data_IF_272931392570
#
_entry.id   IF_272931392570
#
_cell.length_a   1.000
_cell.length_b   1.000
_cell.length_c   1.000
_cell.angle_alpha   90.00
_cell.angle_beta   90.00
_cell.angle_gamma   90.00
#
_symmetry.space_group_name_H-M   'P 1'
#
loop_
_entity.id
_entity.type
_entity.pdbx_description
1 polymer ?
#
# COMPACT_ATOMS: atom_id res chain seq x y z
N UNK A 1 1.26 -32.51 12.70
CA UNK A 1 1.59 -31.25 12.01
C UNK A 1 0.91 -30.04 12.58
N UNK A 2 -0.40 -30.06 12.47
CA UNK A 2 -1.25 -28.89 13.15
C UNK A 2 -0.74 -28.81 15.10
N UNK A 3 -1.10 -30.26 15.18
CA UNK A 3 -1.13 -30.62 16.77
C UNK A 3 0.79 -30.60 17.18
N UNK A 4 1.27 -30.57 16.01
CA UNK A 4 2.73 -30.63 16.31
C UNK A 4 3.25 -29.29 16.74
N UNK A 5 2.88 -28.34 15.55
CA UNK A 5 3.23 -26.88 15.63
C UNK A 5 2.64 -25.88 16.76
N UNK A 6 1.31 -27.07 17.63
CA UNK A 6 0.91 -25.98 18.45
C UNK A 6 1.51 -26.44 19.89
N UNK A 7 2.23 -27.37 19.94
CA UNK A 7 2.57 -27.99 21.16
C UNK A 7 4.32 -27.13 20.96
N UNK A 8 5.15 -26.77 19.86
CA UNK A 8 6.47 -26.25 19.57
C UNK A 8 5.69 -24.65 20.25
N UNK A 9 4.65 -23.80 19.68
CA UNK A 9 4.40 -22.75 20.01
C UNK A 9 4.34 -22.55 21.78
N UNK A 10 3.67 -23.36 22.15
CA UNK A 10 3.50 -23.29 23.68
C UNK A 10 4.61 -23.62 24.63
N UNK A 11 5.13 -24.85 24.43
CA UNK A 11 6.56 -24.75 24.76
C UNK A 11 7.45 -23.88 24.50
N UNK A 12 7.44 -23.01 23.78
CA UNK A 12 8.36 -21.67 23.21
C UNK A 12 7.75 -20.19 24.10
N UNK A 13 6.56 -20.61 24.87
CA UNK A 13 5.25 -19.11 25.32
C UNK A 13 6.01 -20.15 26.65
N UNK A 14 5.96 -21.27 27.29
CA UNK A 14 6.12 -21.68 28.00
C UNK A 14 7.84 -21.37 28.89
N UNK A 15 8.46 -21.69 27.98
CA UNK A 15 9.98 -21.29 27.99
C UNK A 15 10.77 -19.82 28.43
N UNK A 16 9.40 -18.86 27.56
CA UNK A 16 9.68 -17.79 28.62
C UNK A 16 9.27 -17.66 29.41
N UNK A 17 8.23 -18.11 30.21
CA UNK A 17 7.41 -18.44 31.39
C UNK A 17 6.06 -17.33 31.12
N UNK A 18 5.31 -17.38 29.86
CA UNK A 18 4.66 -16.13 29.09
C UNK A 18 3.48 -17.59 29.08
N UNK A 19 2.45 -18.11 30.64
CA UNK A 19 1.33 -18.05 30.30
C UNK A 19 0.20 -17.33 30.55
N UNK A 20 -0.94 -18.12 29.48
CA UNK A 20 -2.26 -17.29 29.66
C UNK A 20 -2.70 -16.29 31.10
N UNK A 21 -1.88 -16.19 32.02
CA UNK A 21 -2.21 -15.09 33.12
C UNK A 21 -1.33 -14.48 32.88
N UNK A 22 -0.15 -14.70 32.23
CA UNK A 22 1.09 -13.13 31.57
C UNK A 22 -0.37 -12.61 30.59
N UNK A 23 -0.72 -13.02 29.35
CA UNK A 23 -0.99 -12.54 28.38
C UNK A 23 -3.02 -11.94 29.09
N UNK A 24 -3.51 -12.12 29.90
CA UNK A 24 -3.99 -11.19 30.71
C UNK A 24 -3.60 -9.97 31.70
N UNK A 25 -2.62 -10.67 32.38
CA UNK A 25 -2.22 -9.35 32.79
C UNK A 25 -1.70 -7.97 31.92
N UNK A 26 -0.96 -8.73 30.90
CA UNK A 26 -0.59 -7.57 29.35
C UNK A 26 -1.81 -7.22 28.85
N UNK A 27 -3.28 -7.57 29.07
CA UNK A 27 -4.13 -7.22 28.37
C UNK A 27 -5.04 -6.03 29.65
N UNK A 28 -4.74 -6.66 30.99
CA UNK A 28 -5.10 -5.48 32.17
C UNK A 28 -4.34 -4.54 31.86
N UNK A 29 -2.87 -4.32 31.98
CA UNK A 29 -1.50 -3.45 31.75
C UNK A 29 -2.34 -2.52 30.71
N UNK A 30 -2.71 -3.43 29.45
CA UNK A 30 -2.88 -2.01 28.41
C UNK A 30 -3.90 -1.69 28.45
N UNK A 31 -5.00 -2.15 28.74
CA UNK A 31 -5.98 -1.68 29.55
C UNK A 31 -6.32 -0.13 30.15
N UNK A 32 -5.31 -0.63 31.21
CA UNK A 32 -5.40 0.32 32.19
C UNK A 32 -4.42 1.70 31.91
N UNK A 33 -3.67 1.57 31.01
CA UNK A 33 -3.05 2.41 30.56
C UNK A 33 -3.27 3.20 28.79
N UNK A 34 -4.07 2.67 28.56
CA UNK A 34 -4.56 2.92 27.21
C UNK A 34 -5.98 3.27 26.48
N UNK A 35 -6.62 2.79 28.04
CA UNK A 35 -8.00 2.59 27.35
C UNK A 35 -8.74 3.63 28.79
N UNK A 36 -10.50 4.31 28.45
CA UNK A 36 -10.90 4.64 29.12
C UNK A 36 -11.87 3.98 29.66
N UNK A 37 -11.90 3.64 30.78
CA UNK A 37 -12.92 2.84 31.62
C UNK A 37 -14.48 3.19 31.60
N UNK A 38 -15.26 2.60 31.17
CA UNK A 38 -16.77 2.62 31.50
C UNK A 38 -17.60 3.30 30.68
N UNK A 39 -18.68 3.47 30.81
CA UNK A 39 -20.06 4.41 29.74
C UNK A 39 -19.00 5.22 28.88
N UNK A 40 -19.22 5.09 27.50
CA UNK A 40 -18.88 6.17 26.80
C UNK A 40 -18.83 7.44 26.36
N UNK A 41 -18.29 8.30 26.30
CA UNK A 41 -18.99 9.96 26.08
C UNK A 41 -17.95 10.42 24.91
N UNK A 42 -18.54 11.25 24.20
CA UNK A 42 -18.24 11.92 22.93
C UNK A 42 -17.51 13.46 23.34
N UNK A 43 -17.74 14.08 24.42
CA UNK A 43 -16.94 15.13 25.16
C UNK A 43 -15.53 15.17 25.64
N UNK A 44 -14.31 15.54 24.52
CA UNK A 44 -13.28 15.75 24.81
C UNK A 44 -12.37 16.45 26.44
N UNK A 45 -13.51 17.03 27.17
CA UNK A 45 -13.13 17.61 28.06
C UNK A 45 -12.86 16.43 29.37
N UNK A 46 -14.03 15.76 29.36
CA UNK A 46 -15.05 14.72 30.28
C UNK A 46 -13.76 13.40 29.54
N UNK A 47 -13.69 13.11 28.67
CA UNK A 47 -12.67 12.23 28.40
C UNK A 47 -11.09 12.11 28.55
N UNK A 48 -10.64 13.52 28.37
CA UNK A 48 -9.42 14.02 29.60
C UNK A 48 -9.04 13.52 31.03
N UNK A 49 -10.56 13.86 31.30
CA UNK A 49 -10.05 13.90 32.65
C UNK A 49 -10.73 12.59 33.08
N UNK A 50 -10.56 11.58 32.05
CA UNK A 50 -11.26 10.36 32.62
C UNK A 50 -9.90 9.04 31.49
N UNK A 51 -9.09 9.92 31.19
CA UNK A 51 -8.25 9.30 29.90
C UNK A 51 -6.79 8.75 31.52
N UNK A 52 -6.18 7.78 30.90
CA UNK A 52 -4.99 7.20 31.95
C UNK A 52 -3.86 8.27 31.96
N UNK A 53 -3.05 8.36 33.16
CA UNK A 53 -1.85 9.22 33.07
C UNK A 53 -1.22 9.22 31.89
N UNK A 54 -0.80 7.94 31.69
CA UNK A 54 0.25 6.94 30.46
C UNK A 54 -0.46 7.46 28.98
N UNK A 55 -1.80 7.19 28.99
CA UNK A 55 -2.64 7.91 27.19
C UNK A 55 -1.87 9.21 27.43
N UNK A 56 -1.85 10.25 28.22
CA UNK A 56 -2.06 11.75 28.08
C UNK A 56 -0.22 11.97 27.61
N UNK A 57 0.62 11.08 28.38
CA UNK A 57 2.04 11.30 28.35
C UNK A 57 2.23 10.70 27.08
N UNK A 58 1.70 9.83 26.26
CA UNK A 58 2.07 8.83 24.58
C UNK A 58 1.45 9.90 24.01
N UNK A 59 0.29 10.74 24.25
CA UNK A 59 0.09 12.40 23.13
C UNK A 59 1.07 13.26 23.48
N UNK A 60 1.10 13.98 24.57
CA UNK A 60 2.46 14.78 24.29
C UNK A 60 3.86 14.10 23.65
N UNK A 61 4.03 12.96 24.22
CA UNK A 61 5.19 12.39 23.07
C UNK A 61 5.24 11.96 21.61
N UNK A 62 4.20 11.77 21.43
CA UNK A 62 3.95 11.69 19.90
C UNK A 62 3.98 13.10 19.33
N UNK A 63 3.58 13.91 19.48
CA UNK A 63 3.86 15.43 18.82
C UNK A 63 4.90 16.33 19.51
N UNK A 64 6.01 15.48 20.07
CA UNK A 64 7.43 15.96 20.67
C UNK A 64 7.31 17.06 21.88
N UNK A 65 5.79 17.32 22.43
CA UNK A 65 5.19 18.11 23.49
C UNK A 65 5.93 17.85 24.88
N UNK A 66 6.31 18.69 26.05
CA UNK A 66 6.67 18.73 27.36
C UNK A 66 5.24 18.30 27.95
N UNK A 67 5.30 17.92 29.01
CA UNK A 67 3.86 17.14 30.13
C UNK A 67 3.96 18.55 31.27
N UNK A 68 3.21 19.37 31.21
CA UNK A 68 2.90 20.14 32.16
C UNK A 68 3.04 19.37 33.77
N UNK A 69 3.54 19.88 35.08
CA UNK A 69 3.27 18.91 36.20
C UNK A 69 2.23 18.86 36.66
N UNK A 70 1.01 19.61 36.07
CA UNK A 70 -0.21 19.50 37.40
C UNK A 70 -1.32 18.53 35.81
N UNK A 71 -2.09 17.80 36.36
CA UNK A 71 -2.64 16.82 35.80
C UNK A 71 -4.11 17.79 35.11
N UNK A 72 -4.33 18.86 35.93
CA UNK A 72 -5.21 19.41 35.17
C UNK A 72 -4.83 20.63 34.01
N UNK A 73 -3.45 21.09 34.31
CA UNK A 73 -3.15 21.68 33.21
C UNK A 73 -2.80 20.95 32.11
N UNK A 74 -2.04 19.50 32.50
CA UNK A 74 -1.94 18.71 31.47
C UNK A 74 -3.25 18.70 30.67
N UNK A 75 -4.58 17.89 31.14
CA UNK A 75 -5.50 17.81 30.14
C UNK A 75 -5.96 18.96 29.74
N UNK A 76 -5.70 20.08 29.85
CA UNK A 76 -6.36 21.25 28.99
C UNK A 76 -4.88 21.73 28.00
N UNK A 77 -3.90 21.29 28.10
CA UNK A 77 -2.39 21.73 27.15
C UNK A 77 -3.21 20.62 25.79
N UNK A 78 -2.95 19.24 26.48
CA UNK A 78 -3.43 18.06 25.91
C UNK A 78 -4.45 18.43 24.81
N UNK A 79 -5.79 18.77 25.33
CA UNK A 79 -7.18 19.15 24.24
C UNK A 79 -6.52 20.40 23.45
N UNK A 80 -6.07 21.38 23.72
CA UNK A 80 -5.63 22.28 22.78
C UNK A 80 -4.83 21.78 21.99
N UNK A 81 -3.57 20.94 22.28
CA UNK A 81 -2.88 20.20 21.55
C UNK A 81 -3.31 19.20 20.47
N UNK A 82 -4.60 18.16 21.04
CA UNK A 82 -5.64 17.39 19.73
C UNK A 82 -6.07 18.19 19.11
N UNK A 83 -6.65 19.52 19.27
CA UNK A 83 -7.81 20.33 18.42
C UNK A 83 -6.41 21.03 17.37
N UNK A 84 -5.66 21.62 17.76
CA UNK A 84 -4.36 22.43 16.42
C UNK A 84 -4.06 21.64 15.87
N UNK A 85 -3.79 19.99 16.24
CA UNK A 85 -2.58 19.31 15.58
C UNK A 85 -3.85 18.29 14.66
N UNK A 86 -5.26 18.33 14.70
CA UNK A 86 -6.38 17.68 14.28
C UNK A 86 -6.05 18.84 12.60
N UNK A 87 -7.23 20.11 13.51
CA UNK A 87 -7.29 21.00 12.10
C UNK A 87 -5.84 21.54 10.95
N UNK A 88 -4.36 20.96 11.71
CA UNK A 88 -3.11 21.21 10.87
C UNK A 88 -3.19 20.02 10.05
N UNK A 89 -3.66 18.92 10.32
CA UNK A 89 -3.19 17.81 9.46
C UNK A 89 -4.17 16.95 9.13
N UNK A 90 -5.59 17.52 8.86
CA UNK A 90 -6.73 16.88 8.41
C UNK A 90 -6.58 16.22 7.00
N UNK A 91 -6.41 17.73 6.40
CA UNK A 91 -6.14 18.07 5.02
C UNK A 91 -5.34 16.64 4.60
N UNK A 92 -4.71 16.26 5.32
CA UNK A 92 -3.69 15.29 5.06
C UNK A 92 -4.05 13.45 5.05
N UNK A 93 -5.26 13.51 5.66
CA UNK A 93 -5.70 11.98 5.70
C UNK A 93 -5.86 11.67 4.04
N UNK A 94 -5.51 10.37 3.96
CA UNK A 94 -5.86 9.50 2.59
C UNK A 94 -7.50 8.82 2.31
N UNK A 95 -8.11 8.55 1.79
CA UNK A 95 -9.00 8.45 1.82
C UNK A 95 -9.32 6.89 2.44
N UNK A 96 -8.16 5.86 2.61
CA UNK A 96 -8.73 4.88 3.92
C UNK A 96 -9.10 5.73 5.21
N UNK A 97 -8.04 6.50 5.36
CA UNK A 97 -8.28 7.28 6.58
C UNK A 97 -9.11 8.25 7.11
N UNK A 98 -9.58 8.81 5.64
CA UNK A 98 -10.94 9.52 6.09
C UNK A 98 -12.25 9.18 6.71
N UNK A 99 -12.19 7.87 5.53
CA UNK A 99 -13.44 6.63 5.45
C UNK A 99 -13.44 5.75 6.97
N UNK A 100 -12.77 5.62 7.38
CA UNK A 100 -11.88 5.39 8.54
C UNK A 100 -12.51 6.18 9.97
N UNK A 101 -11.91 7.61 9.88
CA UNK A 101 -12.92 8.63 10.88
C UNK A 101 -13.89 8.50 10.78
N UNK A 102 -14.48 8.58 9.57
CA UNK A 102 -16.08 8.86 9.48
C UNK A 102 -16.95 7.66 9.70
N UNK A 103 -16.62 6.62 9.44
CA UNK A 103 -17.14 5.27 10.14
C UNK A 103 -17.34 5.41 11.81
N UNK A 104 -16.09 5.81 12.08
CA UNK A 104 -16.08 5.72 13.57
C UNK A 104 -17.19 6.93 14.16
N UNK A 105 -16.78 8.10 13.59
CA UNK A 105 -17.62 9.14 14.13
C UNK A 105 -18.90 8.75 13.82
N UNK A 106 -19.62 8.17 13.26
CA UNK A 106 -20.79 7.99 12.83
C UNK A 106 -21.81 6.40 13.65
N UNK A 107 -20.64 5.68 14.63
CA UNK A 107 -20.68 4.18 14.85
C UNK A 107 -20.92 3.45 14.08
N UNK A 108 -20.41 3.30 12.92
CA UNK A 108 -20.32 2.13 11.65
C UNK A 108 -18.91 1.34 12.27
N UNK A 109 -19.77 0.14 11.89
CA UNK A 109 -19.02 -1.18 11.69
C UNK A 109 -17.74 -1.14 11.37
N UNK A 110 -16.50 -1.22 12.18
CA UNK A 110 -15.31 -1.57 11.59
C UNK A 110 -14.37 -2.75 11.24
N UNK A 111 -13.49 -2.84 9.66
CA UNK A 111 -13.05 -3.61 10.00
C UNK A 111 -11.94 -3.89 10.66
N UNK A 112 -10.83 -4.92 10.70
CA UNK A 112 -9.61 -5.53 11.67
C UNK A 112 -9.09 -4.20 11.18
N UNK A 113 -8.81 -3.93 9.83
CA UNK A 113 -7.15 -2.98 9.28
C UNK A 113 -7.80 -1.85 10.10
N UNK A 114 -8.92 -1.69 9.79
CA UNK A 114 -9.32 -0.13 10.20
C UNK A 114 -9.35 0.36 11.55
N UNK A 115 -9.74 -0.83 12.63
CA UNK A 115 -9.16 -0.62 14.22
C UNK A 115 -7.76 -0.78 14.16
N UNK A 116 -7.30 -1.47 13.49
CA UNK A 116 -5.90 -1.36 13.54
C UNK A 116 -5.31 0.06 13.37
N UNK A 117 -5.68 0.56 12.17
CA UNK A 117 -5.32 1.64 11.79
C UNK A 117 -5.68 2.99 13.32
N UNK A 118 -6.58 2.62 13.40
CA UNK A 118 -7.40 4.05 14.56
C UNK A 118 -6.37 3.45 15.93
N UNK A 119 -5.87 2.30 16.13
CA UNK A 119 -4.97 2.42 17.48
C UNK A 119 -3.83 3.05 17.09
N UNK A 120 -2.84 2.13 15.88
CA UNK A 120 -1.83 2.80 15.67
C UNK A 120 -1.44 4.12 15.55
N UNK A 121 -2.47 4.67 14.54
CA UNK A 121 -2.22 6.13 13.71
C UNK A 121 -3.22 7.17 14.95
N UNK A 122 -4.01 6.57 14.89
CA UNK A 122 -5.46 7.85 15.52
C UNK A 122 -5.11 8.05 17.14
N UNK A 123 -4.95 6.77 17.79
CA UNK A 123 -5.09 6.76 19.14
C UNK A 123 -3.98 7.37 20.04
N UNK A 124 -2.72 7.26 19.49
CA UNK A 124 -1.81 8.42 20.22
C UNK A 124 -1.56 9.41 19.61
N UNK A 125 -2.78 9.58 18.71
CA UNK A 125 -2.46 11.63 18.57
C UNK A 125 -4.02 11.80 19.39
N UNK A 126 -4.28 11.44 20.25
CA UNK A 126 -5.57 12.14 20.84
C UNK A 126 -6.85 12.40 19.99
N UNK A 127 -6.51 11.87 18.59
CA UNK A 127 -7.88 11.67 17.78
C UNK A 127 -8.74 11.05 17.94
N UNK A 128 -8.67 9.72 18.44
CA UNK A 128 -9.60 8.76 19.00
C UNK A 128 -9.57 8.12 20.26
N UNK A 129 -10.40 7.83 21.19
CA UNK A 129 -10.01 7.27 22.09
C UNK A 129 -10.77 6.00 22.01
N UNK A 130 -10.09 4.70 22.98
CA UNK A 130 -10.54 3.72 23.04
C UNK A 130 -11.27 3.61 24.90
N UNK A 131 -12.34 3.09 24.56
CA UNK A 131 -13.09 2.71 25.59
C UNK A 131 -13.23 1.47 25.80
N UNK A 132 -13.57 1.00 27.07
CA UNK A 132 -13.90 -0.67 27.77
C UNK A 132 -14.94 -0.64 28.65
N UNK A 133 -15.97 -1.25 28.49
CA UNK A 133 -16.84 -1.67 29.41
C UNK A 133 -17.19 -3.09 29.67
N UNK A 134 -18.11 -3.15 29.85
CA UNK A 134 -18.97 -4.47 29.85
C UNK A 134 -19.20 -5.28 28.61
N UNK A 135 -19.68 -4.37 27.76
CA UNK A 135 -20.15 -4.54 26.43
C UNK A 135 -19.19 -4.34 25.14
N UNK A 136 -17.85 -4.12 25.84
CA UNK A 136 -16.46 -4.93 24.91
C UNK A 136 -16.32 -2.83 24.67
N UNK A 137 -15.58 -3.17 24.11
CA UNK A 137 -13.85 -2.22 23.19
C UNK A 137 -14.73 -1.41 22.50
N UNK A 138 -15.02 0.25 22.82
CA UNK A 138 -15.27 1.25 21.67
C UNK A 138 -14.41 2.10 21.06
N UNK A 139 -14.02 2.48 20.02
CA UNK A 139 -13.40 3.46 19.61
C UNK A 139 -14.41 4.67 19.05
N UNK A 140 -13.93 6.30 19.82
CA UNK A 140 -14.55 7.15 19.96
C UNK A 140 -13.52 7.92 19.29
N UNK A 141 -14.54 9.28 18.73
CA UNK A 141 -13.74 10.42 18.13
C UNK A 141 -14.83 11.41 18.76
N UNK A 142 -13.82 12.12 19.05
CA UNK A 142 -14.84 13.40 20.27
C UNK A 142 -15.58 14.49 19.10
N UNK A 143 -16.54 14.73 19.68
CA UNK A 143 -17.41 15.43 19.66
C UNK A 143 -17.01 17.10 19.05
N UNK A 144 -16.03 17.80 19.32
CA UNK A 144 -14.98 18.45 18.60
C UNK A 144 -14.54 18.33 17.08
N UNK A 145 -14.22 17.06 17.07
CA UNK A 145 -12.90 16.92 15.88
C UNK A 145 -13.92 16.43 14.71
N UNK A 146 -15.23 15.64 15.18
CA UNK A 146 -16.36 15.08 14.26
C UNK A 146 -17.35 16.94 13.70
N UNK A 147 -17.26 17.64 14.39
CA UNK A 147 -17.79 19.11 14.36
C UNK A 147 -17.34 19.85 13.45
N UNK A 148 -15.75 20.06 13.77
CA UNK A 148 -14.35 20.31 12.97
C UNK A 148 -14.73 19.73 11.56
N UNK A 149 -14.73 18.64 11.60
CA UNK A 149 -14.66 17.54 10.34
C UNK A 149 -15.79 17.80 9.14
N UNK A 150 -17.04 18.23 9.91
CA UNK A 150 -18.26 18.16 9.24
C UNK A 150 -18.09 19.75 8.62
N UNK A 151 -17.77 20.61 9.70
CA UNK A 151 -18.23 21.66 9.45
C UNK A 151 -16.89 22.54 8.17
N UNK A 152 -15.61 22.03 7.75
CA UNK A 152 -14.45 22.01 7.37
C UNK A 152 -14.72 21.57 5.90
N UNK A 153 -15.19 20.35 5.69
CA UNK A 153 -15.29 19.35 4.41
C UNK A 153 -16.58 19.99 3.54
N UNK A 154 -17.12 20.65 4.38
CA UNK A 154 -18.14 21.38 3.42
C UNK A 154 -17.31 22.76 2.25
N UNK A 155 -16.54 23.49 2.96
CA UNK A 155 -16.05 24.33 2.57
C UNK A 155 -14.79 24.09 1.20
N UNK A 156 -15.74 24.89 0.30
CA UNK A 156 -14.80 24.90 -1.06
C UNK A 156 -13.34 25.31 -0.68
N UNK A 157 -13.03 25.87 -0.19
CA UNK A 157 -11.52 26.23 0.51
C UNK A 157 -10.41 24.71 0.69
N UNK A 158 -11.50 24.14 1.57
CA UNK A 158 -11.15 22.56 2.01
C UNK A 158 -10.66 21.75 0.90
N UNK A 159 -12.07 21.83 -0.22
CA UNK A 159 -12.31 20.48 -1.25
C UNK A 159 -11.42 21.17 -2.11
N UNK A 160 -10.72 22.38 -2.67
CA UNK A 160 -10.33 22.53 -3.34
C UNK A 160 -8.34 21.80 -3.04
N UNK A 161 -8.63 21.85 -1.85
CA UNK A 161 -7.15 21.50 -0.91
C UNK A 161 -6.58 20.14 -1.29
N UNK A 162 -7.89 19.24 -0.62
CA UNK A 162 -7.75 18.06 -0.87
C UNK A 162 -8.02 17.61 -2.40
N UNK A 163 -8.71 18.28 -3.10
CA UNK A 163 -8.34 18.04 -4.56
C UNK A 163 -6.77 18.39 -5.30
N UNK A 164 -5.91 19.15 -4.42
CA UNK A 164 -4.78 19.57 -4.98
C UNK A 164 -4.24 17.91 -4.30
N UNK A 165 -4.35 17.84 -3.27
CA UNK A 165 -3.66 16.81 -2.34
C UNK A 165 -3.71 15.51 -3.42
N UNK A 166 -5.28 14.90 -3.29
CA UNK A 166 -5.53 14.05 -4.02
C UNK A 166 -4.92 13.77 -5.71
N UNK A 167 -4.52 14.93 -6.25
CA UNK A 167 -3.72 15.19 -7.53
C UNK A 167 -2.45 14.50 -7.42
N UNK A 168 -2.15 15.40 -6.32
CA UNK A 168 -0.44 14.92 -6.27
C UNK A 168 -0.34 13.14 -5.66
N UNK A 169 -1.22 12.98 -4.99
CA UNK A 169 -0.95 11.28 -4.43
C UNK A 169 -1.03 10.55 -5.57
N UNK A 170 -2.27 11.01 -6.55
CA UNK A 170 -2.21 10.12 -7.78
C UNK A 170 -1.24 10.16 -8.71
N UNK A 171 -0.64 11.48 -8.86
CA UNK A 171 0.84 11.60 -9.51
C UNK A 171 1.90 11.14 -9.19
N UNK A 172 2.04 11.01 -7.87
CA UNK A 172 3.19 10.21 -7.30
C UNK A 172 3.11 8.00 -7.31
N UNK A 173 1.87 8.36 -6.80
CA UNK A 173 1.68 6.73 -6.88
C UNK A 173 1.96 6.02 -8.71
N UNK A 174 1.70 6.85 -9.64
CA UNK A 174 1.69 6.46 -10.96
C UNK A 174 3.16 6.91 -11.23
N UNK A 175 4.05 7.60 -10.84
CA UNK A 175 5.21 8.01 -10.92
C UNK A 175 6.08 7.04 -10.72
N UNK A 176 5.83 6.34 -9.78
CA UNK A 176 6.72 5.59 -8.53
C UNK A 176 6.06 3.78 -9.34
N UNK A 177 4.63 3.71 -9.93
CA UNK A 177 4.44 2.22 -10.49
C UNK A 177 5.23 2.31 -12.38
N UNK A 178 5.68 3.30 -12.29
CA UNK A 178 5.54 3.56 -13.86
C UNK A 178 7.36 3.85 -14.51
N UNK A 179 8.28 4.32 -12.58
CA UNK A 179 9.61 4.72 -13.11
C UNK A 179 10.77 3.91 -12.19
N UNK A 180 9.75 3.70 -10.91
CA UNK A 180 10.46 3.15 -9.67
C UNK A 180 10.92 4.04 -8.77
N UNK A 181 11.72 4.88 -9.91
CA UNK A 181 12.61 6.22 -8.97
C UNK A 181 12.37 7.80 -9.57
N UNK A 182 11.58 8.58 -8.91
CA UNK A 182 11.40 9.63 -9.37
C UNK A 182 11.89 11.29 -9.08
N UNK A 183 12.11 12.26 -9.82
CA UNK A 183 12.35 13.16 -9.17
C UNK A 183 11.65 14.13 -9.06
N UNK A 184 11.01 14.66 -7.76
CA UNK A 184 9.94 15.71 -6.94
C UNK A 184 9.90 16.75 -8.03
N UNK A 185 10.36 17.12 -8.60
CA UNK A 185 10.00 18.32 -9.60
C UNK A 185 9.38 17.44 -10.56
N UNK A 186 9.58 16.19 -11.09
CA UNK A 186 9.01 15.30 -12.31
C UNK A 186 7.37 15.05 -11.86
N UNK A 187 7.80 14.73 -10.67
CA UNK A 187 5.87 14.30 -10.14
C UNK A 187 5.38 15.78 -10.14
N UNK A 188 6.30 16.97 -9.35
CA UNK A 188 5.30 17.87 -9.96
C UNK A 188 4.69 18.98 -11.24
N UNK A 189 5.53 18.14 -12.23
CA UNK A 189 5.74 18.99 -13.67
C UNK A 189 4.40 18.08 -13.93
N UNK A 190 4.66 16.45 -13.59
CA UNK A 190 3.58 15.61 -14.21
C UNK A 190 2.22 15.94 -13.62
N UNK A 191 2.16 16.36 -12.07
CA UNK A 191 0.88 16.87 -11.65
C UNK A 191 -0.04 17.97 -11.86
N UNK A 192 1.12 18.85 -12.30
CA UNK A 192 0.55 20.55 -12.38
C UNK A 192 0.19 20.14 -13.97
N UNK A 193 0.83 19.15 -15.13
CA UNK A 193 0.37 19.64 -17.03
C UNK A 193 -0.12 18.86 -17.29
N UNK A 194 -0.21 17.30 -16.58
CA UNK A 194 -0.96 16.00 -16.95
C UNK A 194 -1.90 15.98 -15.99
N UNK A 195 -2.02 16.07 -14.97
CA UNK A 195 -3.30 15.58 -13.91
C UNK A 195 -4.46 17.04 -13.20
N UNK A 196 -3.48 18.05 -13.30
CA UNK A 196 -4.39 19.22 -12.94
C UNK A 196 -4.67 20.06 -14.70
N UNK A 197 -4.23 19.54 -15.28
CA UNK A 197 -3.77 20.14 -16.93
C UNK A 197 -4.24 22.25 -16.92
N UNK A 198 -2.87 22.07 -16.28
CA UNK A 198 -2.59 23.45 -16.01
C UNK A 198 -2.45 24.63 -17.52
N UNK A 199 -1.71 23.94 -18.17
CA UNK A 199 -0.88 24.18 -19.08
C UNK A 199 -2.82 24.52 -20.55
N UNK A 200 -3.84 23.98 -20.25
CA UNK A 200 -4.74 24.26 -21.38
C UNK A 200 -6.09 24.88 -20.99
N UNK A 201 -5.53 25.64 -19.16
CA UNK A 201 -6.27 26.84 -19.00
C UNK A 201 -6.25 28.15 -19.65
N UNK A 202 -7.34 28.83 -19.70
CA UNK A 202 -7.28 30.61 -20.10
C UNK A 202 -6.10 31.11 -19.69
N UNK A 203 -5.84 32.78 -20.20
CA UNK A 203 -4.99 32.94 -19.31
C UNK A 203 -5.13 33.70 -18.09
N UNK A 204 -6.80 33.78 -18.38
CA UNK A 204 -7.46 34.33 -17.26
C UNK A 204 -7.48 33.15 -15.62
N UNK A 205 -7.62 32.31 -16.16
CA UNK A 205 -7.73 31.48 -15.44
C UNK A 205 -6.29 31.36 -14.84
N UNK A 206 -5.38 31.07 -15.45
CA UNK A 206 -3.80 31.03 -15.07
C UNK A 206 -3.22 32.17 -13.87
N UNK A 207 -3.99 32.92 -15.18
CA UNK A 207 -3.52 34.27 -13.42
C UNK A 207 -4.19 34.48 -12.35
N UNK A 208 -5.36 34.10 -12.00
CA UNK A 208 -6.18 33.49 -11.31
C UNK A 208 -5.71 32.02 -9.81
N UNK A 209 -4.40 31.17 -10.49
CA UNK A 209 -3.93 30.09 -10.02
C UNK A 209 -2.62 30.36 -10.38
N UNK A 210 -1.97 31.33 -10.49
CA UNK A 210 -0.46 31.91 -9.88
C UNK A 210 0.50 31.19 -8.79
N UNK A 211 -0.37 30.76 -7.74
CA UNK A 211 -0.23 30.35 -6.74
C UNK A 211 -0.02 28.93 -6.67
N UNK A 212 -0.24 28.42 -7.67
CA UNK A 212 -0.88 26.71 -7.78
C UNK A 212 0.55 25.90 -8.06
N UNK A 213 1.33 26.33 -8.66
CA UNK A 213 2.93 25.69 -8.95
C UNK A 213 3.46 25.61 -7.64
N UNK A 214 3.65 26.31 -6.91
CA UNK A 214 4.44 27.04 -5.61
C UNK A 214 3.33 25.88 -4.81
N UNK A 215 2.29 26.01 -4.12
CA UNK A 215 1.55 25.22 -3.47
C UNK A 215 1.84 23.46 -3.62
N UNK A 216 1.51 23.68 -4.81
CA UNK A 216 1.78 21.86 -5.57
C UNK A 216 3.39 21.50 -4.86
N UNK A 217 4.42 22.23 -5.16
CA UNK A 217 5.42 21.94 -4.65
C UNK A 217 5.77 21.40 -3.55
N UNK A 218 5.10 22.71 -2.20
CA UNK A 218 4.88 22.42 -0.85
C UNK A 218 3.86 21.01 -0.56
N UNK A 219 3.38 20.61 -1.43
CA UNK A 219 2.50 19.38 -1.07
C UNK A 219 3.35 18.81 -1.31
N UNK A 220 4.01 18.60 -2.62
CA UNK A 220 5.12 17.50 -2.81
C UNK A 220 5.95 17.27 -1.55
N UNK A 221 6.52 17.97 -1.03
CA UNK A 221 7.33 18.19 0.02
C UNK A 221 6.68 18.06 1.39
N UNK A 222 5.77 17.86 2.07
CA UNK A 222 4.81 17.46 2.91
C UNK A 222 5.18 15.92 2.90
N UNK A 223 4.09 15.48 1.59
CA UNK A 223 3.78 14.33 1.60
C UNK A 223 5.40 13.40 2.08
N UNK A 224 6.13 13.75 0.82
CA UNK A 224 8.00 13.16 0.76
C UNK A 224 8.15 13.40 2.41
N UNK A 225 7.52 14.25 3.78
CA UNK A 225 8.51 14.13 4.87
C UNK A 225 7.47 13.27 5.26
N UNK A 226 6.29 13.33 5.10
CA UNK A 226 4.90 12.48 6.05
C UNK A 226 5.50 10.65 5.78
N UNK A 227 6.28 10.75 4.71
CA UNK A 227 6.18 9.19 3.95
C UNK A 227 4.55 8.59 3.82
N UNK A 228 4.31 9.55 3.20
CA UNK A 228 2.63 9.31 2.95
C UNK A 228 2.25 7.98 1.75
N UNK A 229 3.01 7.09 1.75
CA UNK A 229 3.17 6.52 0.91
C UNK A 229 4.08 4.76 1.16
N UNK A 230 3.82 3.97 0.01
CA UNK A 230 5.21 2.69 -0.32
C UNK A 230 6.30 3.46 -0.85
N UNK A 231 6.90 4.64 -0.17
CA UNK A 231 8.04 4.92 -0.73
C UNK A 231 8.86 6.07 0.36
N UNK A 232 10.27 5.48 0.37
CA UNK A 232 10.77 7.20 1.15
C UNK A 232 11.53 7.78 -0.06
N UNK A 233 12.05 8.98 0.60
CA UNK A 233 12.96 10.12 -0.05
C UNK A 233 14.13 10.44 0.37
N UNK A 234 15.10 10.41 -0.69
CA UNK A 234 16.74 10.44 -0.40
C UNK A 234 17.00 11.89 -1.55
N UNK A 235 17.60 13.26 -0.70
CA UNK A 235 17.42 14.56 -1.34
C UNK A 235 16.22 14.54 -2.14
N UNK A 236 16.44 14.99 -3.65
CA UNK A 236 15.61 15.32 -5.04
C UNK A 236 14.48 14.07 -5.31
N UNK A 237 14.98 12.80 -4.53
CA UNK A 237 14.78 11.78 -5.28
C UNK A 237 13.34 11.08 -4.27
N UNK A 238 12.01 10.74 -4.84
CA UNK A 238 10.66 9.87 -4.47
C UNK A 238 11.42 8.47 -4.76
N UNK A 239 11.60 7.33 -4.67
CA UNK A 239 12.02 6.03 -3.96
C UNK A 239 11.14 5.02 -3.99
N UNK A 240 10.65 4.39 -4.31
CA UNK A 240 9.87 3.29 -4.33
C UNK A 240 10.55 2.18 -2.84
N UNK A 241 9.56 1.88 -2.31
CA UNK A 241 9.75 0.43 -0.84
C UNK A 241 10.43 -0.41 -1.73
N UNK A 242 10.49 -0.50 -2.72
CA UNK A 242 11.28 -2.55 -3.64
C UNK A 242 12.51 -1.42 -3.50
N UNK A 243 12.92 -0.36 -3.24
CA UNK A 243 15.04 -0.14 -3.06
C UNK A 243 15.04 -0.42 -1.65
N UNK A 244 15.62 -1.44 -1.64
CA UNK A 244 16.10 -1.28 0.10
C UNK A 244 16.92 -0.63 0.65
N UNK A 245 17.88 0.19 -0.32
CA UNK A 245 19.24 1.09 -0.07
C UNK A 245 19.39 1.92 -0.84
N UNK A 246 20.62 2.62 -0.34
CA UNK A 246 20.91 3.61 -1.77
C UNK A 246 21.73 2.99 -2.73
N UNK A 247 22.47 1.96 -1.94
CA UNK A 247 23.70 1.26 -3.09
C UNK A 247 22.52 0.46 -4.42
N UNK A 248 21.38 0.44 -4.19
CA UNK A 248 20.80 -0.14 -4.79
C UNK A 248 20.01 0.74 -6.00
N UNK A 249 19.32 1.93 -5.34
CA UNK A 249 18.64 2.63 -6.04
C UNK A 249 19.77 4.05 -6.91
N UNK A 250 20.98 4.52 -6.18
CA UNK A 250 22.03 5.10 -7.17
C UNK A 250 22.94 3.90 -8.25
N UNK A 251 22.41 2.75 -8.12
CA UNK A 251 22.91 1.77 -9.17
C UNK A 251 22.03 1.43 -10.49
N UNK A 252 20.53 1.59 -10.21
CA UNK A 252 19.82 1.42 -10.81
C UNK A 252 19.61 2.95 -11.81
N UNK A 253 19.85 4.60 -10.90
CA UNK A 253 19.56 5.69 -11.47
C UNK A 253 21.29 6.02 -12.46
N UNK A 254 22.34 5.12 -12.54
CA UNK A 254 23.31 5.05 -13.19
C UNK A 254 22.57 4.09 -14.66
N UNK A 255 21.99 3.23 -14.69
CA UNK A 255 21.56 2.09 -15.53
C UNK A 255 20.38 3.12 -16.64
N UNK A 256 19.54 4.05 -15.83
CA UNK A 256 18.32 4.70 -16.72
C UNK A 256 19.03 6.67 -17.31
N UNK A 257 19.95 6.75 -16.55
CA UNK A 257 21.08 8.14 -16.91
C UNK A 257 21.03 8.35 -18.14
N UNK A 258 20.64 9.75 -18.40
CA UNK A 258 20.22 10.34 -20.12
C UNK A 258 19.05 10.08 -20.81
N UNK A 259 17.99 8.80 -20.23
CA UNK A 259 16.71 8.39 -20.80
C UNK A 259 15.83 9.80 -20.15
N UNK A 260 14.96 10.06 -21.74
CA UNK A 260 13.95 10.83 -21.15
C UNK A 260 12.85 9.84 -20.02
N UNK A 261 11.87 10.76 -19.31
CA UNK A 261 10.88 10.18 -18.73
C UNK A 261 9.90 9.98 -19.83
N UNK A 262 8.81 8.93 -19.75
CA UNK A 262 7.69 8.33 -20.32
C UNK A 262 6.28 9.66 -19.32
N UNK A 263 5.91 10.42 -20.18
CA UNK A 263 4.87 11.26 -19.64
C UNK A 263 3.66 10.76 -20.07
N UNK A 264 2.77 10.34 -18.69
CA UNK A 264 1.49 9.54 -18.77
C UNK A 264 0.55 10.81 -18.43
N UNK A 265 -1.01 10.86 -19.78
CA UNK A 265 -1.62 11.48 -19.73
C UNK A 265 -2.99 11.32 -18.51
N UNK A 266 -3.77 12.24 -18.39
CA UNK A 266 -4.38 11.83 -16.69
C UNK A 266 -5.29 10.57 -16.80
N UNK A 267 -5.56 9.95 -17.50
CA UNK A 267 -6.28 8.30 -17.59
C UNK A 267 -5.01 7.75 -17.62
N UNK A 268 -4.22 8.07 -17.81
CA UNK A 268 -3.38 6.85 -17.07
C UNK A 268 -2.53 7.07 -16.05
N UNK A 269 -2.82 7.99 -15.57
CA UNK A 269 -2.05 8.47 -14.15
C UNK A 269 -2.99 7.94 -13.20
N UNK A 270 -4.70 7.53 -13.56
CA UNK A 270 -5.66 7.07 -12.73
C UNK A 270 -5.50 5.82 -12.44
N UNK A 271 -4.91 5.15 -13.51
CA UNK A 271 -4.73 3.91 -14.20
C UNK A 271 -3.54 2.90 -13.07
N UNK A 272 -2.22 4.02 -13.53
CA UNK A 272 -1.41 3.62 -12.87
C UNK A 272 -0.91 4.20 -11.17
N UNK A 273 -1.91 4.89 -10.95
CA UNK A 273 -1.77 5.20 -9.42
C UNK A 273 -2.41 3.96 -8.37
N UNK A 274 -3.38 3.13 -9.44
CA UNK A 274 -3.58 2.27 -8.86
C UNK A 274 -3.32 0.68 -8.87
N UNK A 275 -2.51 0.57 -10.13
CA UNK A 275 -2.32 -0.81 -11.17
C UNK A 275 -0.63 -0.63 -11.32
N UNK A 276 0.70 -1.54 -11.26
CA UNK A 276 1.71 -1.55 -11.90
C UNK A 276 1.89 -1.87 -13.52
N UNK A 277 0.51 -2.37 -13.66
CA UNK A 277 0.63 -2.45 -15.34
C UNK A 277 -0.96 -1.91 -15.42
N UNK A 278 -1.30 -2.09 -16.80
CA UNK A 278 -2.51 -1.55 -17.65
C UNK A 278 -3.14 -3.82 -17.54
N UNK A 279 -4.12 -3.41 -16.30
CA UNK A 279 -5.03 -4.23 -16.12
C UNK A 279 -6.68 -4.57 -17.34
N UNK A 280 -6.04 -3.85 -17.80
CA UNK A 280 -7.39 -3.15 -18.77
C UNK A 280 -6.76 -4.05 -20.03
N UNK A 281 -5.78 -4.18 -20.72
CA UNK A 281 -4.53 -5.03 -21.94
C UNK A 281 -5.49 -6.41 -22.17
N UNK A 282 -5.98 -6.82 -23.22
CA UNK A 282 -6.12 -8.09 -23.47
C UNK A 282 -5.41 -9.12 -23.79
N UNK A 283 -4.32 -8.82 -23.61
CA UNK A 283 -3.04 -10.17 -23.46
C UNK A 283 -2.67 -9.85 -21.97
N UNK A 284 -2.95 -9.18 -21.08
CA UNK A 284 -3.13 -9.50 -19.91
C UNK A 284 -4.07 -10.47 -19.23
N UNK A 285 -5.70 -9.86 -19.55
CA UNK A 285 -6.50 -10.87 -19.12
C UNK A 285 -6.63 -12.03 -19.90
N UNK A 286 -5.92 -12.30 -20.95
CA UNK A 286 -5.56 -13.92 -21.72
C UNK A 286 -5.03 -14.65 -20.73
N UNK A 287 -3.91 -14.02 -20.50
CA UNK A 287 -2.91 -14.89 -19.43
C UNK A 287 -3.55 -14.80 -18.49
N UNK A 288 -3.89 -14.16 -17.35
CA UNK A 288 -4.99 -14.35 -16.38
C UNK A 288 -5.68 -15.37 -16.36
N UNK A 289 -6.53 -15.53 -17.26
CA UNK A 289 -7.65 -16.46 -17.50
C UNK A 289 -7.21 -17.75 -17.90
N UNK A 290 -5.73 -17.60 -18.59
CA UNK A 290 -5.10 -18.71 -18.92
C UNK A 290 -4.49 -19.88 -17.59
N UNK A 291 -3.77 -18.71 -17.00
CA UNK A 291 -3.33 -19.13 -15.69
C UNK A 291 -4.91 -19.56 -14.59
N UNK A 292 -5.81 -19.44 -14.85
CA UNK A 292 -6.74 -19.86 -13.60
C UNK A 292 -7.27 -21.11 -14.56
N UNK A 293 -7.41 -21.18 -15.63
CA UNK A 293 -7.54 -22.63 -16.20
C UNK A 293 -6.48 -23.61 -15.88
N UNK A 294 -5.56 -23.00 -15.92
CA UNK A 294 -4.31 -24.36 -15.95
C UNK A 294 -3.93 -24.72 -14.45
N UNK A 295 -4.45 -23.76 -13.45
CA UNK A 295 -4.12 -23.90 -12.10
C UNK A 295 -5.34 -24.19 -11.44
N UNK A 296 -6.34 -24.14 -12.50
CA UNK A 296 -7.87 -24.59 -11.35
C UNK A 296 -8.19 -24.20 -10.15
N UNK A 297 -7.44 -22.99 -9.87
CA UNK A 297 -7.02 -22.16 -8.53
C UNK A 297 -7.33 -20.63 -8.93
N UNK A 298 -8.25 -20.00 -8.63
CA UNK A 298 -8.38 -18.59 -9.11
C UNK A 298 -7.25 -17.46 -7.86
N UNK A 299 -7.38 -17.98 -6.84
CA UNK A 299 -6.51 -17.20 -5.83
C UNK A 299 -5.18 -17.24 -6.29
N UNK A 300 -5.17 -18.75 -6.54
CA UNK A 300 -3.39 -18.72 -6.79
C UNK A 300 -3.13 -18.21 -8.10
N UNK A 301 -3.88 -18.29 -9.30
CA UNK A 301 -3.26 -17.59 -10.92
C UNK A 301 -3.55 -16.30 -10.19
N UNK A 302 -4.18 -15.60 -9.39
CA UNK A 302 -4.34 -13.65 -9.43
C UNK A 302 -3.16 -13.42 -8.45
N UNK A 303 -2.74 -14.71 -7.65
CA UNK A 303 -0.59 -13.96 -7.05
C UNK A 303 0.19 -14.54 -8.09
N UNK A 304 0.44 -15.57 -8.84
CA UNK A 304 1.01 -15.82 -9.99
C UNK A 304 1.14 -14.72 -10.89
N UNK A 305 -0.24 -14.13 -11.25
CA UNK A 305 -0.09 -12.80 -11.83
C UNK A 305 0.70 -11.82 -11.66
N UNK A 306 -0.27 -11.18 -10.27
CA UNK A 306 0.77 -10.13 -9.59
C UNK A 306 2.39 -10.55 -9.48
N UNK A 307 2.95 -11.48 -9.19
CA UNK A 307 4.17 -11.75 -9.42
C UNK A 307 4.72 -11.77 -10.56
N UNK A 308 3.81 -11.76 -11.68
CA UNK A 308 4.43 -11.54 -12.97
C UNK A 308 4.42 -10.11 -13.29
N UNK A 309 3.59 -9.35 -13.06
CA UNK A 309 3.38 -7.70 -12.90
C UNK A 309 4.75 -7.14 -12.86
N UNK A 310 5.16 -7.60 -11.21
CA UNK A 310 6.08 -7.25 -10.85
C UNK A 310 7.84 -7.34 -11.15
N UNK A 311 7.89 -8.95 -11.76
CA UNK A 311 9.08 -9.32 -12.81
C UNK A 311 9.15 -8.56 -13.67
N UNK A 312 7.64 -8.50 -14.59
CA UNK A 312 8.00 -7.62 -16.12
C UNK A 312 8.67 -6.31 -15.53
N UNK A 313 7.69 -5.43 -15.37
CA UNK A 313 8.09 -4.20 -14.86
C UNK A 313 9.41 -3.67 -14.32
N UNK A 314 9.82 -4.49 -13.66
CA UNK A 314 11.00 -4.07 -12.43
C UNK A 314 12.36 -4.79 -12.67
N UNK A 315 11.81 -6.11 -13.07
CA UNK A 315 13.35 -7.21 -13.78
C UNK A 315 13.44 -7.39 -15.08
N UNK A 316 12.23 -6.65 -15.69
CA UNK A 316 12.49 -6.62 -17.43
C UNK A 316 12.58 -8.33 -17.79
N UNK A 317 11.82 -8.49 -17.09
CA UNK A 317 11.32 -10.59 -17.38
C UNK A 317 10.90 -10.42 -18.58
N UNK A 318 11.33 -11.27 -19.48
CA UNK A 318 10.50 -11.68 -21.10
C UNK A 318 9.55 -12.67 -21.08
N UNK A 319 8.98 -13.09 -22.39
CA UNK A 319 8.42 -13.89 -22.15
C UNK A 319 8.94 -15.70 -21.59
N UNK A 320 10.29 -15.77 -22.20
CA UNK A 320 11.11 -17.37 -22.10
C UNK A 320 11.48 -17.07 -20.06
N UNK A 321 11.60 -16.26 -19.73
CA UNK A 321 11.63 -16.23 -17.95
C UNK A 321 10.47 -16.53 -17.75
N UNK A 322 9.34 -15.94 -18.09
CA UNK A 322 7.94 -16.28 -17.35
C UNK A 322 7.18 -17.59 -17.78
N UNK A 323 8.27 -18.12 -18.67
CA UNK A 323 8.00 -19.42 -19.06
C UNK A 323 8.55 -20.44 -18.29
N UNK A 324 9.83 -20.46 -17.53
CA UNK A 324 10.84 -20.99 -16.69
C UNK A 324 9.94 -21.00 -15.41
N UNK A 325 9.72 -19.32 -15.11
CA UNK A 325 8.83 -19.04 -13.85
C UNK A 325 7.47 -20.42 -13.59
N UNK A 326 7.16 -20.55 -14.82
CA UNK A 326 5.57 -21.09 -14.96
C UNK A 326 5.99 -22.78 -14.41
N UNK A 327 7.08 -23.15 -14.92
CA UNK A 327 7.92 -24.54 -15.13
C UNK A 327 8.25 -24.72 -13.57
N UNK A 328 9.02 -23.60 -12.72
CA UNK A 328 9.54 -23.82 -11.37
C UNK A 328 7.93 -23.93 -10.28
N UNK A 329 7.10 -23.25 -10.70
CA UNK A 329 6.00 -23.16 -9.87
C UNK A 329 4.91 -24.65 -10.15
N UNK A 330 5.45 -25.14 -11.36
CA UNK A 330 4.71 -26.49 -11.51
C UNK A 330 3.46 -26.03 -12.53
N UNK A 331 3.31 -25.28 -13.25
CA UNK A 331 2.05 -24.95 -14.24
C UNK A 331 2.26 -25.65 -15.48
N UNK A 332 1.48 -26.67 -15.36
CA UNK A 332 1.69 -27.52 -17.00
C UNK A 332 0.56 -27.00 -17.83
N UNK A 333 1.72 -27.53 -18.94
CA UNK A 333 0.31 -27.16 -20.33
C UNK A 333 -0.13 -28.64 -20.94
N UNK A 334 -1.44 -28.61 -20.87
CA UNK A 334 -1.67 -29.72 -21.23
C UNK A 334 -1.12 -30.11 -23.15
N UNK A 335 -0.28 -29.47 -24.13
CA UNK A 335 0.01 -29.78 -25.38
C UNK A 335 0.91 -28.57 -25.60
N UNK A 336 1.87 -28.85 -26.42
CA UNK A 336 2.69 -27.69 -27.46
C UNK A 336 1.58 -26.66 -27.66
N UNK A 337 0.73 -27.01 -28.56
CA UNK A 337 -0.16 -26.00 -28.75
C UNK A 337 -0.43 -24.57 -28.25
N UNK A 338 -0.98 -25.11 -26.82
CA UNK A 338 -1.49 -24.50 -25.59
C UNK A 338 -0.25 -23.60 -24.96
N UNK A 339 0.91 -24.45 -24.80
CA UNK A 339 2.37 -23.47 -24.73
C UNK A 339 2.17 -22.40 -25.34
N UNK A 340 2.41 -22.84 -27.13
CA UNK A 340 2.68 -21.95 -27.76
C UNK A 340 1.88 -20.65 -27.70
N UNK A 341 0.40 -20.91 -28.04
CA UNK A 341 -0.56 -19.56 -27.54
C UNK A 341 -0.28 -18.70 -26.53
N UNK A 342 0.16 -19.56 -25.30
CA UNK A 342 0.22 -18.79 -24.12
C UNK A 342 1.51 -18.26 -24.10
N UNK A 343 2.84 -18.44 -24.47
CA UNK A 343 3.98 -17.66 -24.88
C UNK A 343 4.03 -16.48 -26.13
N UNK A 344 2.56 -16.96 -27.33
CA UNK A 344 2.61 -15.78 -27.88
C UNK A 344 1.60 -14.24 -27.11
N UNK A 345 0.81 -14.65 -26.29
CA UNK A 345 -0.25 -13.85 -25.70
C UNK A 345 1.23 -13.19 -24.50
N UNK A 346 1.64 -13.82 -23.89
CA UNK A 346 3.13 -13.47 -23.15
C UNK A 346 4.07 -12.25 -23.75
N UNK A 347 4.24 -12.59 -25.12
CA UNK A 347 5.48 -11.69 -25.48
C UNK A 347 4.94 -10.42 -26.29
N UNK A 348 3.78 -10.64 -26.56
CA UNK A 348 2.76 -9.52 -26.23
C UNK A 348 2.19 -8.38 -25.54
N UNK A 349 1.99 -8.93 -24.64
CA UNK A 349 1.72 -8.66 -23.02
C UNK A 349 3.14 -7.74 -22.46
N UNK A 350 4.63 -8.60 -22.37
CA UNK A 350 5.77 -7.64 -22.38
C UNK A 350 6.10 -6.65 -22.63
N UNK A 351 5.54 -6.91 -24.17
CA UNK A 351 5.93 -5.63 -25.08
C UNK A 351 5.19 -4.38 -25.21
N UNK A 352 4.33 -4.44 -24.27
CA UNK A 352 3.48 -3.14 -23.60
C UNK A 352 3.23 -3.10 -22.41
N UNK A 353 4.13 -3.70 -22.12
CA UNK A 353 4.13 -2.88 -20.56
C UNK A 353 5.34 -2.17 -20.27
N UNK A 354 5.29 -1.36 -19.40
CA UNK A 354 6.27 0.19 -19.13
C UNK A 354 6.94 -0.41 -17.87
N UNK A 355 8.05 -0.34 -18.06
CA UNK A 355 9.27 -0.83 -17.54
C UNK A 355 9.77 0.23 -17.19
N UNK A 356 10.59 0.36 -15.67
CA UNK A 356 11.30 0.77 -14.65
C UNK A 356 12.90 1.22 -15.69
N UNK A 357 13.22 0.37 -16.15
CA UNK A 357 14.55 0.50 -17.05
C UNK A 357 14.73 1.03 -18.15
N UNK A 358 13.25 1.44 -18.42
CA UNK A 358 12.66 2.25 -19.66
C UNK A 358 12.29 3.31 -19.55
N UNK A 359 12.14 4.00 -18.17
CA UNK A 359 11.75 5.47 -17.20
C UNK A 359 10.16 4.98 -17.95
N UNK A 360 9.63 4.27 -17.86
CA UNK A 360 7.80 3.98 -18.02
C UNK A 360 7.46 3.99 -19.75
N UNK A 361 8.52 3.98 -20.74
CA UNK A 361 8.54 3.59 -21.81
C UNK A 361 8.38 2.21 -22.05
N UNK A 362 7.72 1.51 -22.76
CA UNK A 362 7.03 -0.26 -23.20
C UNK A 362 8.36 -0.25 -24.28
N UNK A 363 8.62 -0.90 -24.63
CA UNK A 363 9.68 -1.55 -25.18
C UNK A 363 8.90 -1.49 -26.68
N UNK A 364 7.73 -1.48 -27.00
CA UNK A 364 7.26 -1.51 -28.49
C UNK A 364 7.47 -0.01 -28.39
N UNK A 365 7.10 1.08 -27.53
CA UNK A 365 7.62 2.64 -27.76
C UNK A 365 8.90 3.29 -28.03
N UNK A 366 10.30 2.38 -27.51
CA UNK A 366 11.55 2.11 -27.79
C UNK A 366 11.48 1.15 -28.91
N UNK A 367 10.36 1.06 -29.66
CA UNK A 367 10.57 0.19 -31.02
C UNK A 367 12.09 -0.90 -30.90
N UNK A 368 11.73 -1.89 -29.56
CA UNK A 368 12.97 -2.68 -29.46
C UNK A 368 12.70 -4.09 -29.60
N UNK A 369 13.57 -4.87 -30.70
CA UNK A 369 13.11 -6.20 -31.08
C UNK A 369 12.48 -6.89 -29.86
N UNK A 370 11.13 -6.85 -30.54
CA UNK A 370 10.16 -8.19 -29.86
C UNK A 370 10.91 -9.88 -30.22
N UNK A 371 10.95 -10.11 -29.17
CA UNK A 371 11.37 -11.74 -28.93
C UNK A 371 10.37 -12.49 -29.49
N UNK A 372 10.41 -13.09 -30.37
CA UNK A 372 9.75 -14.18 -31.10
C UNK A 372 9.58 -15.52 -30.53
N UNK A 373 8.37 -16.29 -29.98
CA UNK A 373 8.10 -17.16 -29.58
C UNK A 373 8.62 -18.64 -29.92
N UNK A 374 8.78 -18.69 -31.16
CA UNK A 374 10.05 -20.17 -32.36
C UNK A 374 11.38 -19.57 -31.19
N UNK A 375 11.68 -18.70 -31.06
CA UNK A 375 13.23 -18.60 -30.48
C UNK A 375 13.33 -18.86 -28.73
N UNK A 376 12.33 -19.21 -28.63
CA UNK A 376 11.73 -19.33 -26.91
C UNK A 376 11.85 -20.51 -26.90
N UNK A 377 12.97 -21.57 -26.89
CA UNK A 377 13.05 -23.15 -27.01
C UNK A 377 12.30 -23.08 -24.83
N UNK A 378 10.71 -24.03 -25.52
CA UNK A 378 10.15 -24.75 -24.56
C UNK A 378 10.86 -25.46 -24.17
N UNK A 379 11.04 -25.58 -22.56
CA UNK A 379 11.81 -26.63 -22.51
C UNK A 379 11.52 -28.18 -22.81
N UNK A 380 12.12 -28.55 -23.24
CA UNK A 380 11.68 -30.19 -23.91
C UNK A 380 10.21 -30.28 -23.45
N UNK A 381 9.09 -30.21 -24.31
CA UNK A 381 8.19 -31.03 -23.82
C UNK A 381 8.32 -32.13 -24.01
N UNK A 382 9.32 -32.97 -23.30
CA UNK A 382 9.62 -34.42 -23.94
C UNK A 382 8.27 -34.99 -23.87
N UNK A 383 7.99 -35.45 -25.01
CA UNK A 383 7.05 -36.60 -25.04
C UNK A 383 7.44 -38.05 -24.58
N UNK A 384 7.78 -37.90 -23.17
CA UNK A 384 8.78 -38.98 -22.41
C UNK A 384 8.20 -38.21 -20.93
N UNK A 385 7.24 -38.27 -20.69
CA UNK A 385 6.57 -37.99 -19.37
C UNK A 385 7.42 -38.91 -17.97
N UNK A 386 8.53 -38.62 -18.27
CA UNK A 386 8.80 -38.99 -16.40
C UNK A 386 8.10 -38.30 -15.20
N UNK A 387 7.05 -38.13 -15.28
CA UNK A 387 6.32 -37.72 -13.66
C UNK A 387 7.25 -37.85 -13.09
N UNK A 388 8.64 -36.91 -12.50
CA UNK A 388 8.67 -36.57 -11.07
C UNK A 388 7.42 -36.74 -10.33
N UNK A 389 7.09 -38.18 -10.06
CA UNK A 389 5.89 -38.02 -8.99
C UNK A 389 6.37 -37.73 -7.76
N UNK A 390 5.42 -36.25 -7.46
CA UNK A 390 5.51 -36.01 -6.08
C UNK A 390 5.15 -37.19 -5.54
N UNK A 391 6.09 -37.35 -4.37
CA UNK A 391 5.85 -38.70 -3.16
C UNK A 391 4.75 -37.92 -2.33
N UNK A 392 3.68 -38.72 -1.82
CA UNK A 392 2.59 -38.56 -1.08
C UNK A 392 3.00 -37.77 0.12
N UNK A 393 4.46 -37.79 0.14
CA UNK A 393 4.08 -37.21 1.59
C UNK A 393 5.73 -36.14 1.50
N UNK A 394 5.91 -35.70 0.47
CA UNK A 394 7.28 -34.76 -0.15
C UNK A 394 6.06 -33.15 0.36
N UNK A 395 6.64 -31.92 0.81
CA UNK A 395 6.15 -31.12 0.36
C UNK A 395 5.50 -30.40 -0.85
N UNK A 396 3.93 -30.50 -0.49
CA UNK A 396 3.09 -29.63 -1.40
C UNK A 396 3.97 -28.29 -2.44
N UNK A 397 3.93 -28.25 -3.55
CA UNK A 397 4.46 -27.53 -4.38
C UNK A 397 3.87 -26.33 -4.48
N UNK A 398 2.55 -25.96 -3.81
CA UNK A 398 1.83 -24.75 -3.36
C UNK A 398 2.13 -23.89 -2.54
N UNK A 399 3.35 -24.39 -2.08
CA UNK A 399 3.87 -23.52 -1.06
C UNK A 399 3.20 -23.25 0.55
N UNK A 400 2.10 -24.63 0.43
CA UNK A 400 1.07 -24.70 1.87
C UNK A 400 2.11 -25.22 3.19
N UNK A 401 3.36 -25.60 2.99
CA UNK A 401 4.40 -26.19 4.30
C UNK A 401 3.59 -27.53 3.90
N UNK A 402 2.34 -28.41 3.82
CA UNK A 402 2.00 -29.37 4.09
C UNK A 402 2.20 -30.65 3.26
N UNK A 403 2.17 -32.01 3.61
CA UNK A 403 2.58 -32.92 2.68
C UNK A 403 1.33 -32.81 0.89
N UNK A 404 2.15 -33.19 0.27
CA UNK A 404 1.31 -33.40 -1.28
C UNK A 404 -0.15 -33.90 -0.45
N UNK A 405 -0.23 -34.95 -0.26
CA UNK A 405 -1.66 -36.38 -0.02
C UNK A 405 -2.53 -35.54 1.29
N UNK A 406 -2.18 -34.28 1.12
CA UNK A 406 -2.94 -33.23 2.66
C UNK A 406 -3.18 -32.43 1.99
N UNK A 407 -2.69 -31.52 1.01
CA UNK A 407 -3.06 -30.74 0.13
C UNK A 407 -3.49 -30.85 -1.40
N UNK A 408 -2.51 -30.99 -2.29
CA UNK A 408 -3.03 -30.43 -3.84
C UNK A 408 -3.51 -32.02 -4.16
N UNK A 409 -2.79 -33.07 -3.21
CA UNK A 409 -3.11 -34.62 -3.71
C UNK A 409 -4.42 -35.41 -2.87
N UNK A 410 -4.84 -34.65 -2.55
CA UNK A 410 -6.56 -34.88 -2.19
C UNK A 410 -7.91 -35.53 -2.93
#
# INVERSE_FOLDING_TARGET
MKLQKQSEMQDFFDALGIDENIFEQMAETFTSNFMIEGKTTTDLNEMLSRAPESLLDVILETWEEEAPKLRAEKEKYVQELILTSFQNEFIYLDKFDMETMLRTMNGYPLSQMQMLALEENYCKKGWVFIFCDVDGVQFVVPDEIREFTITNLETEKVQNILGLIAAVRLSMRACLNLFGIVERAKVEDIALNQMLEYPSLSEEERKELEWLPEKLKETVDILCERADGPFWCDKQWIISEQFENEKEYRKFLRQVSGQEYYIPNQKEIKLYAENLVDVKNPFYKKILADLTHLMKNKTRADNLMLELEYKVTEEDLNAAGIMNLLFERYVEFPNRTRGNHFVENCSEWVYSVRKWSNRGFTDRELGKEKIIPSEIGLPEISNQVTKKKIGRNDPCPCGSGKKYKHCCGK
#
